data_IF_022005531654
#
_entry.id   IF_022005531654
#
_cell.length_a   1.000
_cell.length_b   1.000
_cell.length_c   1.000
_cell.angle_alpha   90.00
_cell.angle_beta   90.00
_cell.angle_gamma   90.00
#
_symmetry.space_group_name_H-M   'P 1'
#
loop_
_entity.id
_entity.type
_entity.pdbx_description
1 polymer ?
#
# COMPACT_ATOMS: atom_id res chain seq x y z
N UNK A 1 -16.95 4.57 -20.49
CA UNK A 1 -17.12 6.30 -19.65
C UNK A 1 -16.33 5.97 -18.29
N UNK A 2 -16.85 5.17 -17.58
CA UNK A 2 -16.22 5.19 -15.86
C UNK A 2 -14.80 4.89 -15.54
N UNK A 3 -14.22 3.78 -16.23
CA UNK A 3 -12.48 3.48 -16.36
C UNK A 3 -11.82 4.61 -17.18
N UNK A 4 -12.17 5.46 -17.85
CA UNK A 4 -11.37 6.76 -18.70
C UNK A 4 -11.32 8.08 -17.03
N UNK A 5 -12.71 8.05 -16.97
CA UNK A 5 -12.60 9.21 -15.82
C UNK A 5 -11.95 8.57 -14.38
N UNK A 6 -11.52 7.50 -14.25
CA UNK A 6 -10.83 7.02 -12.80
C UNK A 6 -9.62 7.50 -12.69
N UNK A 7 -9.38 6.93 -14.65
CA UNK A 7 -7.66 6.97 -14.68
C UNK A 7 -7.00 8.83 -14.91
N UNK A 8 -8.33 9.50 -15.30
CA UNK A 8 -7.58 10.66 -15.28
C UNK A 8 -7.84 11.73 -13.96
N UNK A 9 -8.67 11.10 -13.64
CA UNK A 9 -9.01 11.57 -12.07
C UNK A 9 -7.89 11.31 -10.82
N UNK A 10 -7.17 9.96 -11.24
CA UNK A 10 -6.10 9.85 -10.82
C UNK A 10 -4.61 10.23 -11.37
N UNK A 11 -4.50 10.59 -12.39
CA UNK A 11 -3.24 11.02 -13.32
C UNK A 11 -3.08 12.73 -12.36
N UNK A 12 -4.63 13.47 -12.27
CA UNK A 12 -4.56 14.81 -11.95
C UNK A 12 -4.19 14.93 -10.31
N UNK A 13 -4.82 13.68 -9.73
CA UNK A 13 -4.24 13.66 -7.96
C UNK A 13 -2.85 13.01 -8.31
N UNK A 14 -2.06 12.47 -9.33
CA UNK A 14 -0.68 12.05 -8.67
C UNK A 14 0.61 13.26 -8.88
N UNK A 15 -0.03 14.00 -9.91
CA UNK A 15 0.73 15.52 -10.32
C UNK A 15 0.00 16.34 -8.93
N UNK A 16 -1.03 16.50 -8.38
CA UNK A 16 -1.24 17.53 -7.24
C UNK A 16 -0.32 17.21 -6.27
N UNK A 17 -0.75 15.64 -6.09
CA UNK A 17 0.32 14.87 -4.40
C UNK A 17 2.14 15.08 -4.95
N UNK A 18 2.71 15.17 -6.30
CA UNK A 18 3.76 15.57 -6.68
C UNK A 18 4.11 16.67 -6.26
N UNK A 19 3.70 17.44 -6.32
CA UNK A 19 3.75 18.54 -5.78
C UNK A 19 3.00 19.37 -4.56
N UNK A 20 3.14 18.67 -3.76
CA UNK A 20 2.54 18.99 -2.03
C UNK A 20 3.67 19.63 -1.20
N UNK A 21 3.03 20.71 -0.78
CA UNK A 21 3.39 21.50 -0.02
C UNK A 21 3.15 21.48 1.46
N UNK A 22 1.95 20.88 1.96
CA UNK A 22 1.66 20.54 3.25
C UNK A 22 2.21 20.86 4.17
N UNK A 23 3.27 20.04 4.61
CA UNK A 23 4.20 19.60 5.71
C UNK A 23 5.43 20.09 5.41
N UNK A 24 6.07 20.23 6.75
CA UNK A 24 7.46 20.51 6.84
C UNK A 24 8.63 19.01 5.88
N UNK A 25 7.96 17.78 6.06
CA UNK A 25 8.20 16.89 5.32
C UNK A 25 8.21 17.04 3.86
N UNK A 26 7.48 17.60 3.29
CA UNK A 26 7.63 18.01 1.85
C UNK A 26 9.08 19.32 1.28
N UNK A 27 9.26 19.89 2.96
CA UNK A 27 10.69 20.87 2.13
C UNK A 27 11.80 20.30 1.55
N UNK A 28 11.84 20.34 0.47
CA UNK A 28 12.93 19.77 -0.63
C UNK A 28 12.64 18.56 -0.67
N UNK A 29 12.01 17.71 -0.45
CA UNK A 29 11.39 16.63 -0.19
C UNK A 29 9.96 16.20 -1.33
N UNK A 30 10.90 15.06 -2.48
CA UNK A 30 9.33 15.13 -3.30
C UNK A 30 8.64 14.01 -2.96
N UNK A 31 6.88 14.01 -2.31
CA UNK A 31 5.94 12.86 -2.27
C UNK A 31 6.63 11.67 -3.65
N UNK A 32 6.35 10.75 -2.72
CA UNK A 32 6.62 9.02 -3.57
C UNK A 32 5.09 8.67 -3.88
N UNK A 33 5.42 8.80 -5.17
CA UNK A 33 3.98 8.56 -5.96
C UNK A 33 4.16 7.56 -6.61
N UNK A 34 2.93 6.53 -6.58
CA UNK A 34 2.61 5.14 -7.15
C UNK A 34 2.44 5.41 -8.70
N UNK A 35 2.60 4.77 -9.98
CA UNK A 35 2.45 4.66 -11.22
C UNK A 35 1.92 3.87 -11.85
N UNK A 36 0.72 3.20 -10.23
CA UNK A 36 -0.20 1.95 -11.17
C UNK A 36 -1.47 2.70 -12.18
N UNK A 37 -1.71 2.32 -12.98
CA UNK A 37 -2.59 2.78 -14.49
C UNK A 37 -3.79 2.74 -13.50
N UNK A 38 -4.59 1.47 -13.34
CA UNK A 38 -5.82 0.74 -13.51
C UNK A 38 -5.97 0.06 -12.23
N UNK A 39 -5.61 0.23 -11.02
CA UNK A 39 -5.35 -0.37 -9.68
C UNK A 39 -6.58 -0.44 -9.19
N UNK A 40 -7.11 -2.09 -8.83
CA UNK A 40 -7.86 -2.63 -7.99
C UNK A 40 -8.16 -2.93 -6.29
N UNK A 41 -6.34 -2.67 -6.08
CA UNK A 41 -6.29 -3.32 -5.22
C UNK A 41 -5.13 -1.78 -4.30
N UNK A 42 -5.01 -1.60 -3.35
CA UNK A 42 -4.16 -0.82 -2.66
C UNK A 42 -3.52 -1.30 -1.71
N UNK A 43 -1.70 -1.11 -1.50
CA UNK A 43 -0.90 -1.51 -0.64
C UNK A 43 -0.75 -0.02 -0.42
N UNK A 44 -0.48 -0.22 1.46
CA UNK A 44 -0.38 0.95 2.16
C UNK A 44 0.66 0.81 3.12
N UNK A 45 1.46 1.57 2.96
CA UNK A 45 2.83 1.47 4.07
C UNK A 45 2.96 2.65 4.79
N UNK A 46 4.04 2.57 5.80
CA UNK A 46 4.53 3.83 6.91
C UNK A 46 4.50 4.76 6.23
N UNK A 47 5.84 5.00 5.21
CA UNK A 47 6.01 6.22 4.81
C UNK A 47 7.30 5.71 3.48
N UNK A 48 8.06 6.23 2.94
CA UNK A 48 8.69 6.52 2.18
C UNK A 48 10.26 6.27 2.95
N UNK A 49 11.08 5.26 2.73
CA UNK A 49 12.47 5.24 3.17
C UNK A 49 13.11 6.33 2.28
N UNK A 50 14.49 6.25 2.72
CA UNK A 50 15.43 7.42 2.04
C UNK A 50 15.36 6.55 0.18
N UNK A 51 15.95 5.63 0.20
CA UNK A 51 15.94 4.79 -0.91
C UNK A 51 14.95 5.29 -2.32
N UNK A 52 13.71 5.08 -1.63
CA UNK A 52 12.26 6.09 -1.91
C UNK A 52 12.30 7.26 -2.39
N UNK A 53 12.26 7.94 -1.19
CA UNK A 53 12.70 9.02 -1.63
C UNK A 53 13.59 9.96 -2.62
N UNK A 54 14.69 9.36 -2.86
CA UNK A 54 15.79 9.44 -4.17
C UNK A 54 15.13 9.15 -5.19
N UNK A 55 14.85 7.83 -5.26
CA UNK A 55 14.54 7.07 -6.14
C UNK A 55 13.15 7.62 -6.93
N UNK A 56 11.91 8.21 -6.04
CA UNK A 56 10.35 8.48 -6.49
C UNK A 56 9.32 7.37 -6.56
N UNK A 57 10.23 6.50 -6.25
CA UNK A 57 9.51 4.90 -6.63
C UNK A 57 9.23 4.26 -5.01
N UNK A 58 7.56 3.50 -5.22
CA UNK A 58 7.30 2.73 -3.95
C UNK A 58 8.03 1.66 -3.45
N UNK A 59 8.41 1.45 -2.07
CA UNK A 59 9.23 -0.29 -2.10
C UNK A 59 10.27 -0.29 -2.90
N UNK A 60 11.13 0.80 -3.04
CA UNK A 60 12.55 0.15 -4.06
C UNK A 60 13.58 -0.26 -3.16
N UNK A 61 13.38 -0.09 -1.81
CA UNK A 61 14.42 -0.38 -0.77
C UNK A 61 14.13 -1.89 -0.35
N UNK A 62 15.06 -1.76 0.63
CA UNK A 62 15.37 -3.27 1.38
C UNK A 62 13.94 -3.95 1.60
N UNK A 63 13.16 -3.23 2.24
CA UNK A 63 11.65 -3.64 2.59
C UNK A 63 10.70 -4.08 1.24
N UNK A 64 11.19 -2.79 0.36
CA UNK A 64 10.41 -3.48 -1.01
C UNK A 64 10.58 -4.86 -1.41
N UNK A 65 11.91 -5.18 -1.49
CA UNK A 65 12.80 -6.35 -2.07
C UNK A 65 12.12 -7.53 -1.43
N UNK A 66 11.69 -7.42 -0.05
CA UNK A 66 11.14 -8.93 1.01
C UNK A 66 9.82 -8.85 0.87
N UNK A 67 8.92 -7.26 0.54
CA UNK A 67 7.02 -7.07 0.55
C UNK A 67 7.20 -8.14 -1.06
N UNK A 68 8.21 -7.97 -1.91
CA UNK A 68 7.92 -8.45 -3.35
C UNK A 68 8.22 -9.83 -3.77
N UNK A 69 9.18 -10.41 -2.67
CA UNK A 69 9.15 -11.92 -2.46
C UNK A 69 8.09 -12.65 -1.74
N UNK A 70 7.91 -12.01 -1.02
CA UNK A 70 6.25 -12.66 -0.54
C UNK A 70 5.13 -12.65 -1.20
N UNK A 71 4.90 -11.52 -2.49
CA UNK A 71 4.28 -11.61 -3.50
C UNK A 71 4.24 -12.52 -4.20
N UNK A 72 5.53 -12.54 -4.85
CA UNK A 72 6.33 -13.76 -5.66
C UNK A 72 5.46 -15.05 -5.32
N UNK A 73 5.36 -15.41 -3.85
CA UNK A 73 5.69 -16.87 -3.47
C UNK A 73 3.83 -16.95 -3.43
N UNK A 74 3.06 -16.14 -4.22
CA UNK A 74 1.58 -16.40 -3.75
C UNK A 74 1.17 -16.03 -5.72
N UNK A 75 2.12 -16.07 -6.59
CA UNK A 75 2.52 -15.93 -7.85
C UNK A 75 2.15 -15.01 -8.63
N UNK A 76 2.54 -13.81 -7.92
CA UNK A 76 2.68 -12.16 -8.61
C UNK A 76 4.04 -11.51 -7.88
N UNK A 77 3.94 -12.01 -9.06
CA UNK A 77 5.55 -11.13 -9.90
C UNK A 77 6.05 -9.63 -9.35
N UNK A 78 6.50 -8.81 -9.20
CA UNK A 78 6.99 -7.66 -9.08
C UNK A 78 6.27 -6.42 -9.59
N UNK A 79 6.18 -7.01 -10.95
CA UNK A 79 6.05 -5.89 -11.91
C UNK A 79 4.46 -6.39 -12.40
N UNK A 80 3.74 -7.56 -12.17
CA UNK A 80 2.60 -7.67 -12.04
C UNK A 80 1.86 -6.47 -10.91
N UNK A 81 2.75 -6.99 -9.66
CA UNK A 81 2.11 -5.96 -8.87
C UNK A 81 1.84 -4.60 -8.90
N UNK A 82 2.60 -4.00 -9.43
CA UNK A 82 3.30 -2.77 -9.33
C UNK A 82 2.02 -2.18 -10.55
N UNK A 83 1.75 -2.89 -11.62
CA UNK A 83 0.71 -2.62 -12.21
C UNK A 83 -1.14 -2.74 -11.52
N UNK A 84 -1.06 -3.85 -11.03
CA UNK A 84 -2.51 -4.24 -10.15
C UNK A 84 -2.58 -3.73 -9.10
N UNK A 85 -1.81 -3.14 -8.16
CA UNK A 85 -1.87 -2.54 -7.07
C UNK A 85 -1.42 -1.34 -6.79
N UNK A 86 -2.20 -0.46 -6.32
CA UNK A 86 -1.82 0.96 -5.75
C UNK A 86 -0.91 1.10 -4.99
N UNK A 87 0.22 1.51 -4.90
CA UNK A 87 1.06 1.56 -3.77
C UNK A 87 1.36 2.54 -2.36
N UNK A 88 0.69 3.04 -2.07
CA UNK A 88 0.75 3.88 -1.17
C UNK A 88 1.04 4.21 0.35
N UNK A 89 1.11 5.22 0.90
CA UNK A 89 1.76 5.29 2.16
C UNK A 89 1.00 5.92 3.31
N UNK A 90 0.83 5.99 4.87
CA UNK A 90 0.64 7.17 5.63
C UNK A 90 0.97 8.18 5.17
N UNK A 91 1.83 8.28 5.29
CA UNK A 91 2.90 9.93 4.81
C UNK A 91 3.13 9.65 3.83
N UNK A 92 3.53 10.94 2.36
CA UNK A 92 4.19 10.55 0.91
C UNK A 92 5.22 10.97 1.24
N UNK A 93 6.10 11.34 1.90
CA UNK A 93 7.45 11.74 2.42
C UNK A 93 8.38 11.51 2.85
N UNK A 94 9.78 11.09 2.96
CA UNK A 94 10.49 10.43 3.83
C UNK A 94 10.44 10.98 5.42
N UNK A 95 10.27 10.94 6.57
CA UNK A 95 10.11 11.21 7.86
C UNK A 95 11.06 11.59 8.34
N UNK A 96 12.93 10.86 7.76
CA UNK A 96 14.38 11.28 8.19
C UNK A 96 14.57 9.52 9.15
N UNK A 97 16.12 9.77 9.52
CA UNK A 97 16.31 8.77 9.91
C UNK A 97 15.78 8.28 11.56
N UNK A 98 15.87 7.10 11.93
CA UNK A 98 15.84 7.72 13.54
C UNK A 98 16.64 8.14 14.30
N UNK A 99 16.77 8.98 15.43
CA UNK A 99 17.50 9.49 15.87
C UNK A 99 18.66 8.34 16.50
N UNK A 100 18.04 7.30 16.67
CA UNK A 100 19.19 5.68 17.38
C UNK A 100 20.18 5.07 16.16
N UNK A 101 19.92 6.26 15.24
CA UNK A 101 20.48 5.43 14.12
C UNK A 101 20.24 3.76 13.75
N UNK A 102 19.09 3.58 14.08
CA UNK A 102 18.45 2.45 13.45
C UNK A 102 17.27 2.80 12.99
N UNK A 103 17.01 2.49 11.26
CA UNK A 103 15.85 2.38 10.38
C UNK A 103 16.09 3.89 10.48
N UNK A 104 14.40 4.27 10.14
CA UNK A 104 13.64 5.75 9.80
C UNK A 104 12.70 5.61 11.09
N UNK A 105 12.72 7.04 11.41
CA UNK A 105 11.72 7.26 12.40
C UNK A 105 10.39 6.85 12.12
N UNK A 106 9.08 7.00 13.04
CA UNK A 106 7.86 6.76 12.61
C UNK A 106 7.06 8.60 12.26
N UNK A 107 6.55 8.61 11.35
CA UNK A 107 6.03 10.23 11.23
C UNK A 107 5.01 10.59 12.16
N UNK A 108 4.90 11.82 12.67
CA UNK A 108 4.34 12.22 13.89
C UNK A 108 3.06 12.27 13.56
N UNK A 109 1.84 12.69 14.77
CA UNK A 109 0.77 12.66 14.40
C UNK A 109 0.43 13.97 13.30
N UNK A 110 1.25 15.20 13.79
CA UNK A 110 0.89 16.22 12.71
C UNK A 110 1.16 15.88 11.75
N UNK A 111 2.23 15.14 11.10
CA UNK A 111 2.77 14.84 9.67
C UNK A 111 1.70 13.84 9.19
N UNK A 112 0.86 13.07 10.09
CA UNK A 112 0.06 11.73 9.45
C UNK A 112 -1.23 12.56 8.98
N UNK A 113 -1.67 13.53 9.75
CA UNK A 113 -2.68 13.81 9.79
C UNK A 113 -2.64 15.19 8.47
N UNK A 114 -1.91 16.34 8.56
CA UNK A 114 -1.12 16.68 7.33
C UNK A 114 -1.29 15.90 5.80
N UNK A 115 -1.11 14.36 5.89
CA UNK A 115 -0.65 13.70 4.40
C UNK A 115 -2.71 13.06 4.60
N UNK A 116 -3.24 12.79 5.43
CA UNK A 116 -4.14 11.85 5.83
C UNK A 116 -5.17 12.23 4.29
N UNK A 117 -5.49 13.60 4.42
CA UNK A 117 -6.65 13.98 3.55
C UNK A 117 -5.62 13.37 1.42
N UNK A 118 -4.53 12.89 1.56
CA UNK A 118 -3.88 12.39 -0.04
C UNK A 118 -4.59 10.77 0.33
N UNK A 119 -4.41 10.21 1.48
CA UNK A 119 -5.32 8.29 1.48
C UNK A 119 -6.59 8.47 1.01
N UNK A 120 -7.15 9.16 1.51
CA UNK A 120 -8.88 9.16 1.37
C UNK A 120 -9.13 9.69 0.13
N UNK A 121 -8.96 10.46 -0.16
CA UNK A 121 -8.45 11.00 -1.81
C UNK A 121 -8.60 9.68 -2.82
N UNK A 122 -6.98 8.76 -2.57
CA UNK A 122 -6.94 7.81 -3.45
C UNK A 122 -7.57 6.89 -3.35
N UNK A 123 -8.50 6.63 -1.73
CA UNK A 123 -9.68 5.55 -1.42
C UNK A 123 -10.46 6.15 -2.34
N UNK A 124 -11.13 7.31 -2.07
CA UNK A 124 -12.11 7.43 -2.86
C UNK A 124 -12.19 7.44 -4.47
N UNK A 125 -11.28 8.08 -5.11
CA UNK A 125 -10.76 7.71 -7.12
C UNK A 125 -10.65 6.24 -7.22
N UNK A 126 -9.91 5.79 -6.13
CA UNK A 126 -9.55 3.79 -6.61
C UNK A 126 -10.68 3.14 -6.36
N UNK A 127 -11.17 3.04 -5.19
CA UNK A 127 -12.29 2.07 -4.46
C UNK A 127 -11.63 0.80 -4.74
N UNK A 128 -10.69 0.47 -3.90
CA UNK A 128 -10.33 -0.49 -3.62
C UNK A 128 -11.26 -1.38 -3.10
N UNK A 129 -10.80 -3.08 -4.22
CA UNK A 129 -11.60 -4.23 -3.51
C UNK A 129 -11.04 -4.98 -2.52
N UNK A 130 -9.58 -4.86 -2.67
CA UNK A 130 -8.69 -5.01 -1.32
C UNK A 130 -7.38 -4.10 -1.08
N UNK A 131 -7.38 -4.08 0.79
CA UNK A 131 -6.54 -3.56 1.17
C UNK A 131 -5.45 -3.80 1.31
N UNK A 132 -4.20 -4.10 1.75
CA UNK A 132 -3.13 -4.85 2.00
C UNK A 132 -2.36 -3.73 2.71
N UNK A 133 -2.88 -3.14 4.25
CA UNK A 133 -1.95 -2.40 5.32
C UNK A 133 -0.39 -3.15 5.11
N UNK A 134 0.66 -2.48 5.58
CA UNK A 134 1.56 -2.80 5.60
C UNK A 134 2.65 -2.04 7.22
N UNK A 135 2.43 -2.94 7.82
CA UNK A 135 2.88 -2.47 9.53
C UNK A 135 1.75 -1.79 10.02
N UNK A 136 2.42 -1.56 11.42
CA UNK A 136 1.13 -1.13 12.58
C UNK A 136 0.86 -0.10 11.92
N UNK A 137 1.39 0.93 11.97
CA UNK A 137 0.95 2.33 11.19
C UNK A 137 -0.20 2.30 10.74
N UNK A 138 0.01 2.04 9.50
CA UNK A 138 -1.09 1.71 8.12
C UNK A 138 -2.18 0.46 8.67
N UNK A 139 -2.20 -0.43 9.55
CA UNK A 139 -2.83 -1.49 9.70
C UNK A 139 -3.80 -0.57 10.70
N UNK A 140 -3.68 0.54 11.34
CA UNK A 140 -4.27 0.79 12.51
C UNK A 140 -5.08 2.35 11.93
N UNK A 141 -4.66 2.28 10.76
CA UNK A 141 -5.65 3.47 10.00
C UNK A 141 -7.23 3.10 9.55
N UNK A 142 -7.24 1.38 9.57
CA UNK A 142 -8.23 0.77 9.35
C UNK A 142 -9.04 -0.03 10.30
N UNK A 143 -8.21 -0.21 11.29
CA UNK A 143 -9.13 -1.39 12.37
C UNK A 143 -8.49 -1.02 13.94
N UNK A 144 -8.91 -1.37 14.52
CA UNK A 144 -8.94 -0.97 15.87
C UNK A 144 -7.57 -1.60 16.64
N UNK A 145 -6.71 -1.40 17.11
CA UNK A 145 -5.56 -1.39 17.23
C UNK A 145 -5.30 -3.04 18.44
N UNK A 146 -4.53 -3.74 18.01
CA UNK A 146 -4.27 -5.23 18.19
C UNK A 146 -3.41 -6.14 18.31
N UNK A 147 -3.22 -6.95 18.72
CA UNK A 147 -1.96 -7.88 18.59
C UNK A 147 -1.79 -8.15 17.45
N UNK A 148 -0.50 -7.79 16.73
CA UNK A 148 -0.26 -8.20 14.94
C UNK A 148 -0.39 -9.97 15.05
N UNK A 149 -0.19 -10.40 15.53
CA UNK A 149 -0.55 -11.99 15.79
C UNK A 149 -2.32 -12.12 15.72
N UNK A 150 -3.15 -11.07 16.18
CA UNK A 150 -4.44 -11.51 16.17
C UNK A 150 -4.81 -10.68 14.94
N UNK A 151 -4.32 -10.40 14.16
CA UNK A 151 -4.54 -9.37 12.47
C UNK A 151 -4.03 -10.35 11.50
N UNK A 152 -2.41 -10.47 11.61
CA UNK A 152 -1.70 -11.04 10.74
C UNK A 152 -2.84 -12.43 10.28
N UNK A 153 -2.28 -13.04 8.93
CA UNK A 153 -3.09 -13.95 8.53
C UNK A 153 -4.79 -14.03 8.56
N UNK A 154 -5.16 -13.06 8.69
CA UNK A 154 -6.78 -12.99 8.63
C UNK A 154 -7.54 -11.89 7.55
N UNK A 155 -8.96 -11.96 7.45
CA UNK A 155 -9.61 -11.41 6.00
C UNK A 155 -10.34 -10.43 6.97
N UNK A 156 -10.49 -9.48 6.98
CA UNK A 156 -11.97 -8.46 7.07
C UNK A 156 -12.22 -7.63 6.04
N UNK A 157 -13.59 -7.22 6.66
CA UNK A 157 -14.06 -6.47 6.09
C UNK A 157 -14.40 -4.85 6.40
N UNK A 158 -13.80 -3.99 5.73
CA UNK A 158 -13.75 -2.69 6.22
C UNK A 158 -14.23 -1.11 5.89
N UNK A 159 -14.87 -0.31 6.49
CA UNK A 159 -15.44 0.69 5.40
C UNK A 159 -14.48 1.79 5.72
N UNK A 160 -14.62 2.63 4.31
CA UNK A 160 -13.27 3.93 4.44
C UNK A 160 -13.82 5.01 3.43
N UNK A 161 -13.18 5.93 3.15
CA UNK A 161 -13.51 6.57 2.30
C UNK A 161 -14.02 6.52 0.95
N UNK A 162 -13.95 5.17 0.41
CA UNK A 162 -14.01 4.98 -0.74
C UNK A 162 -14.76 3.71 -1.36
N UNK A 163 -15.45 3.43 0.22
CA UNK A 163 -16.76 2.27 0.38
C UNK A 163 -16.25 1.35 1.14
N UNK A 164 -16.12 -0.01 1.12
CA UNK A 164 -16.32 -1.69 1.41
C UNK A 164 -14.85 -1.96 0.56
N UNK A 165 -13.74 -2.87 1.40
CA UNK A 165 -13.05 -3.42 0.81
C UNK A 165 -12.19 -4.64 1.58
N UNK A 166 -12.19 -5.95 0.80
CA UNK A 166 -11.61 -6.59 1.78
C UNK A 166 -10.24 -6.02 2.25
N UNK A 167 -9.80 -6.11 3.53
CA UNK A 167 -8.56 -6.24 4.12
C UNK A 167 -7.75 -7.22 4.64
N UNK A 168 -6.50 -7.21 4.24
CA UNK A 168 -5.41 -8.52 4.54
C UNK A 168 -4.63 -7.84 5.11
N UNK A 169 -4.23 -7.43 6.33
CA UNK A 169 -2.79 -6.89 6.90
C UNK A 169 -1.70 -7.77 6.46
N UNK A 170 -0.27 -7.10 6.99
CA UNK A 170 1.09 -7.83 7.21
C UNK A 170 1.57 -6.75 7.54
N UNK A 171 2.73 -7.63 8.54
CA UNK A 171 3.58 -6.84 8.68
C UNK A 171 4.78 -6.28 8.42
N UNK A 172 5.83 -5.56 8.57
CA UNK A 172 6.66 -4.46 8.25
C UNK A 172 7.43 -5.18 7.39
N UNK A 173 7.55 -5.40 6.36
CA UNK A 173 8.74 -5.97 5.92
C UNK A 173 10.50 -6.09 6.01
N UNK A 174 10.86 -5.00 6.56
CA UNK A 174 12.05 -4.70 7.16
C UNK A 174 12.68 -5.32 8.14
N UNK A 175 14.02 -6.09 7.57
CA UNK A 175 14.89 -6.76 8.72
C UNK A 175 14.64 -6.41 10.00
N UNK A 176 14.66 -5.24 10.47
CA UNK A 176 14.30 -4.71 11.75
C UNK A 176 13.33 -5.30 12.75
N UNK A 177 12.48 -5.98 12.27
CA UNK A 177 10.92 -6.44 12.87
C UNK A 177 11.44 -7.61 13.26
N UNK A 178 11.94 -7.88 14.77
CA UNK A 178 11.80 -9.28 15.18
C UNK A 178 11.01 -10.29 14.90
N UNK A 179 9.77 -9.67 14.69
CA UNK A 179 8.16 -10.18 15.05
C UNK A 179 8.25 -11.19 13.53
N UNK A 180 8.86 -11.17 12.37
CA UNK A 180 8.80 -11.96 11.44
C UNK A 180 9.86 -13.27 11.22
N UNK A 181 10.86 -13.15 12.49
CA UNK A 181 11.59 -14.13 12.92
C UNK A 181 10.81 -14.99 13.46
N UNK A 182 9.78 -14.97 13.99
CA UNK A 182 9.26 -15.76 14.79
C UNK A 182 8.76 -17.32 14.12
N UNK A 183 9.23 -18.73 14.29
CA UNK A 183 8.49 -19.59 13.59
C UNK A 183 7.00 -19.37 13.48
N UNK A 184 6.19 -19.12 14.59
CA UNK A 184 4.70 -19.13 14.07
C UNK A 184 3.92 -17.83 13.52
N UNK A 185 4.90 -16.89 13.20
CA UNK A 185 5.17 -15.71 12.86
C UNK A 185 4.54 -15.66 11.16
N UNK A 186 5.55 -16.61 10.74
CA UNK A 186 6.11 -16.80 9.67
C UNK A 186 4.91 -17.67 8.85
N UNK A 187 4.51 -18.33 10.07
CA UNK A 187 2.92 -19.00 9.02
C UNK A 187 1.49 -17.78 9.27
N UNK A 188 1.61 -17.32 9.87
CA UNK A 188 0.81 -15.87 9.74
C UNK A 188 0.73 -15.15 8.56
N UNK A 189 2.05 -14.94 8.35
CA UNK A 189 3.08 -14.44 7.00
C UNK A 189 2.69 -15.24 5.77
N UNK A 190 2.46 -16.46 6.02
CA UNK A 190 2.33 -17.52 4.96
C UNK A 190 1.15 -17.28 4.15
N UNK A 191 0.04 -17.30 5.30
CA UNK A 191 -1.63 -17.42 5.30
C UNK A 191 -2.17 -16.06 4.68
N UNK A 192 -1.55 -14.79 5.57
CA UNK A 192 -1.53 -13.75 4.59
C UNK A 192 -1.33 -13.26 2.98
N UNK A 193 -0.06 -13.97 2.95
CA UNK A 193 0.35 -13.81 1.16
C UNK A 193 -0.20 -14.90 0.77
N UNK A 194 -1.05 -16.16 1.33
CA UNK A 194 -1.88 -16.97 0.40
C UNK A 194 -3.29 -16.35 0.27
N UNK A 195 -4.01 -15.42 1.03
CA UNK A 195 -4.94 -14.85 1.17
C UNK A 195 -4.82 -13.84 0.21
N UNK A 196 -4.03 -12.91 -0.22
CA UNK A 196 -3.73 -12.11 -0.80
C UNK A 196 -3.60 -12.40 -2.47
N UNK A 197 -2.87 -13.64 -2.62
CA UNK A 197 -2.55 -14.25 -4.25
C UNK A 197 -4.60 -14.44 -4.25
N UNK A 198 -5.12 -15.46 -3.73
CA UNK A 198 -6.76 -15.60 -3.62
C UNK A 198 -7.28 -14.56 -4.46
N UNK A 199 -7.38 -13.08 -3.54
CA UNK A 199 -8.10 -11.73 -3.80
C UNK A 199 -7.65 -11.03 -5.16
N UNK A 200 -6.08 -11.43 -5.61
CA UNK A 200 -5.92 -10.70 -6.81
C UNK A 200 -6.06 -11.56 -7.90
N UNK A 201 -6.23 -12.97 -7.58
CA UNK A 201 -6.41 -13.81 -8.49
C UNK A 201 -7.93 -13.38 -9.09
N UNK A 202 -8.76 -13.71 -8.36
CA UNK A 202 -10.36 -13.17 -7.75
C UNK A 202 -10.44 -11.87 -9.06
N UNK A 203 -9.51 -10.61 -8.83
CA UNK A 203 -9.69 -9.53 -9.33
C UNK A 203 -9.25 -9.54 -10.64
N UNK A 204 -8.56 -10.22 -10.81
CA UNK A 204 -7.76 -10.52 -12.65
C UNK A 204 -8.66 -11.19 -13.46
N UNK A 205 -9.26 -12.30 -12.98
CA UNK A 205 -10.37 -12.74 -13.76
C UNK A 205 -11.49 -12.42 -13.87
N UNK A 206 -12.05 -11.74 -13.35
CA UNK A 206 -12.98 -10.40 -13.38
C UNK A 206 -12.64 -9.28 -14.75
N UNK A 207 -11.76 -9.30 -14.51
CA UNK A 207 -11.05 -8.01 -15.34
C UNK A 207 -10.65 -8.51 -16.84
N UNK A 208 -10.23 -9.70 -17.23
CA UNK A 208 -10.53 -10.45 -18.29
C UNK A 208 -11.64 -10.93 -19.03
N UNK A 209 -13.07 -11.20 -17.72
CA UNK A 209 -13.98 -11.67 -18.55
C UNK A 209 -14.64 -10.29 -19.00
N UNK A 210 -14.27 -9.18 -18.17
CA UNK A 210 -15.18 -7.68 -18.46
C UNK A 210 -14.56 -7.48 -20.04
N UNK A 211 -13.03 -7.43 -20.12
CA UNK A 211 -13.01 -7.06 -21.38
C UNK A 211 -13.20 -7.69 -22.65
N UNK A 212 -13.51 -9.31 -22.09
CA UNK A 212 -13.71 -10.56 -23.82
C UNK A 212 -15.04 -9.81 -24.36
N UNK A 213 -15.91 -9.62 -22.89
CA UNK A 213 -17.39 -9.12 -23.73
C UNK A 213 -17.20 -8.09 -24.00
N UNK A 214 -16.45 -7.13 -24.11
CA UNK A 214 -16.36 -5.13 -24.63
C UNK A 214 -15.81 -5.80 -25.86
N UNK A 215 -14.93 -6.97 -26.45
CA UNK A 215 -14.50 -7.39 -27.10
C UNK A 215 -15.18 -7.50 -28.18
N UNK A 216 -16.28 -8.24 -27.85
CA UNK A 216 -17.39 -8.95 -28.93
C UNK A 216 -18.72 -8.34 -29.35
N UNK A 217 -18.57 -6.32 -28.81
CA UNK A 217 -19.66 -5.94 -29.20
C UNK A 217 -18.80 -4.99 -30.29
#
# INVERSE_FOLDING_TARGET
MQAMKKTAALAAHRLALGNCQKCELATGIRPVVSQARNPQAMLIGQAPGQVESDGGRPFSGRAGKTLFRWLARAGIEEATARELIYISAVTRCYPGAHPSGRGDRVPTKLEQASCGDWLDTELQIIRPKLLIPVGRLAIERFVEPLRLSELIGTKRIVEHAGGRSVLIPLPHPSGASSWVHQSDHRILVDKAIALIGEELAALQAVRTSSRRRLARI
#
